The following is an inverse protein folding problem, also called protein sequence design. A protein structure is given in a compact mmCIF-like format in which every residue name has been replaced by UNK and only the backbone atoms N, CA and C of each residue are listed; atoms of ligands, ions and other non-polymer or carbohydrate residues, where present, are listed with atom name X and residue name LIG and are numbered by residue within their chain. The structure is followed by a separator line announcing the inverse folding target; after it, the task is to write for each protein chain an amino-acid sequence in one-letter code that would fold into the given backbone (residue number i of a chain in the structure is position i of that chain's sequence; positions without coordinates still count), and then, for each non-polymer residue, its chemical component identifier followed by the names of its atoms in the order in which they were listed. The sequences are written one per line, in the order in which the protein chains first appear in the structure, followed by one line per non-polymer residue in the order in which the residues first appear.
data_IF_500568137126
#
_entry.id   IF_500568137126
#
_cell.length_a   1.000
_cell.length_b   1.000
_cell.length_c   1.000
_cell.angle_alpha   90.00
_cell.angle_beta   90.00
_cell.angle_gamma   90.00
#
_symmetry.space_group_name_H-M   'P 1'
#
loop_
_entity.id
_entity.type
_entity.pdbx_description
1 polymer ?
#
# COMPACT_ATOMS: atom_id res chain seq x y z
N UNK A 1 10.14 -6.18 5.13
CA UNK A 1 9.17 -5.95 5.32
C UNK A 1 7.77 -6.27 5.02
N UNK A 2 6.66 -6.15 5.83
CA UNK A 2 5.29 -6.68 5.75
C UNK A 2 4.68 -5.44 4.69
N UNK A 3 3.86 -5.90 4.55
CA UNK A 3 3.31 -5.29 3.44
C UNK A 3 2.49 -4.13 3.93
N UNK A 4 1.85 -4.05 5.05
CA UNK A 4 1.24 -2.92 5.85
C UNK A 4 2.49 -2.01 6.04
N UNK A 5 3.47 -2.43 6.39
CA UNK A 5 4.81 -1.53 6.68
C UNK A 5 5.40 -1.03 5.05
N UNK A 6 4.86 -2.01 3.26
CA UNK A 6 5.39 -1.56 2.62
C UNK A 6 4.39 0.05 2.60
N UNK A 7 3.39 -0.62 2.53
CA UNK A 7 1.80 0.59 2.23
C UNK A 7 2.44 1.80 2.95
N UNK A 8 3.08 1.84 3.89
CA UNK A 8 2.88 3.17 5.32
C UNK A 8 4.10 3.45 4.57
N UNK A 9 5.18 2.98 4.58
CA UNK A 9 6.61 3.78 3.94
C UNK A 9 6.35 4.78 2.59
N UNK A 10 5.81 4.11 1.85
CA UNK A 10 5.09 4.80 0.48
C UNK A 10 4.66 6.25 0.66
N UNK A 11 3.39 5.79 1.45
CA UNK A 11 2.76 6.79 1.80
C UNK A 11 3.71 8.13 2.20
N UNK A 12 3.93 7.45 3.11
CA UNK A 12 5.08 8.67 4.36
C UNK A 12 5.88 9.23 3.29
N UNK A 13 6.18 8.44 2.48
CA UNK A 13 7.70 9.11 1.40
C UNK A 13 7.02 10.22 0.92
N UNK A 14 5.68 9.88 -0.04
CA UNK A 14 5.30 10.68 -0.98
C UNK A 14 4.71 11.39 -0.44
N UNK A 15 4.81 11.78 0.92
CA UNK A 15 3.72 12.67 1.89
C UNK A 15 2.62 13.17 0.64
N UNK A 16 1.31 12.08 -0.20
CA UNK A 16 0.59 12.15 -0.70
C UNK A 16 -0.34 11.33 -0.91
N UNK A 17 -1.57 11.27 -1.07
CA UNK A 17 -2.83 10.49 -1.44
C UNK A 17 -2.22 9.23 -2.86
N UNK A 18 -2.12 7.97 -2.46
CA UNK A 18 -1.67 7.04 -3.71
C UNK A 18 -3.38 6.03 -3.88
N UNK A 19 -3.31 5.69 -5.48
CA UNK A 19 -4.21 4.76 -5.51
C UNK A 19 -3.34 3.16 -5.38
N UNK A 20 -4.67 2.47 -5.02
CA UNK A 20 -4.15 1.06 -4.62
C UNK A 20 -2.71 0.58 -5.81
N UNK A 21 -3.48 0.72 -7.38
CA UNK A 21 -2.61 -0.18 -8.20
C UNK A 21 -1.32 0.79 -8.16
N UNK A 22 -1.01 2.33 -7.97
CA UNK A 22 0.31 2.90 -7.90
C UNK A 22 0.86 2.15 -6.66
N UNK A 23 0.44 1.69 -5.99
CA UNK A 23 1.21 1.68 -4.61
C UNK A 23 1.66 0.17 -4.63
N UNK A 24 0.62 -0.79 -5.42
CA UNK A 24 1.51 -2.24 -5.42
C UNK A 24 2.25 -1.92 -6.68
N UNK A 25 2.40 -1.16 -7.78
CA UNK A 25 3.35 -1.00 -8.59
C UNK A 25 4.63 -0.62 -7.83
N UNK A 26 4.37 0.51 -7.23
CA UNK A 26 5.84 0.95 -6.29
C UNK A 26 6.28 0.01 -5.62
N UNK A 27 5.44 -0.66 -4.94
CA UNK A 27 5.99 -1.59 -3.90
C UNK A 27 6.71 -3.05 -5.24
N UNK A 28 6.43 -3.61 -5.92
CA UNK A 28 6.91 -4.11 -7.07
C UNK A 28 8.01 -4.24 -7.55
N UNK A 29 8.20 -2.84 -8.29
CA UNK A 29 9.42 -2.07 -8.64
C UNK A 29 10.41 -1.77 -7.67
N UNK A 30 10.46 -1.53 -6.47
CA UNK A 30 11.02 -1.44 -5.51
C UNK A 30 11.35 -2.24 -4.72
N UNK A 31 10.89 -3.76 -4.58
CA UNK A 31 11.02 -4.57 -4.20
C UNK A 31 10.74 -4.51 -2.63
N UNK A 32 10.04 -3.52 -2.08
CA UNK A 32 9.43 -3.52 -0.55
C UNK A 32 8.91 -4.66 -0.07
N UNK A 33 8.66 -5.49 -0.91
CA UNK A 33 7.72 -6.95 -0.25
C UNK A 33 7.60 -7.80 -0.77
N UNK A 34 7.88 -9.23 -0.75
CA UNK A 34 7.72 -10.33 -1.53
C UNK A 34 7.34 -11.58 -1.21
N UNK A 35 5.98 -11.49 -1.88
CA UNK A 35 5.22 -12.34 -1.60
C UNK A 35 5.87 -13.97 -1.63
N UNK A 36 4.70 -14.75 -1.00
CA UNK A 36 5.67 -15.99 -0.56
C UNK A 36 5.72 -16.74 -2.20
N UNK A 37 4.52 -16.50 -2.57
CA UNK A 37 4.48 -17.54 -4.10
C UNK A 37 4.99 -16.80 -5.24
N UNK A 38 5.82 -15.49 -4.70
CA UNK A 38 6.67 -14.83 -5.86
C UNK A 38 6.08 -14.20 -6.97
N UNK A 39 4.29 -14.20 -6.59
CA UNK A 39 3.65 -12.87 -7.63
C UNK A 39 3.85 -12.46 -7.18
N UNK A 40 3.51 -11.10 -8.10
CA UNK A 40 3.72 -9.68 -7.62
C UNK A 40 2.47 -9.39 -7.04
N UNK A 41 2.86 -7.98 -6.23
CA UNK A 41 1.63 -7.65 -5.52
C UNK A 41 0.26 -6.94 -6.11
N UNK A 42 -0.67 -7.18 -6.26
CA UNK A 42 -1.47 -6.76 -6.83
C UNK A 42 -2.74 -5.43 -6.37
N UNK A 43 -3.24 -4.71 -6.93
CA UNK A 43 -4.15 -3.31 -6.20
C UNK A 43 -5.11 -4.07 -5.05
N UNK A 44 -5.68 -5.13 -6.01
CA UNK A 44 -6.74 -5.71 -4.96
C UNK A 44 -5.79 -6.49 -3.45
N UNK A 45 -4.69 -7.04 -3.29
CA UNK A 45 -3.94 -7.63 -2.07
C UNK A 45 -3.74 -5.72 -1.09
N UNK A 46 -3.24 -4.93 -1.59
CA UNK A 46 -3.24 -3.47 -0.75
C UNK A 46 -4.10 -3.51 -0.53
N UNK A 47 -4.93 -2.86 -0.96
CA UNK A 47 -6.84 -2.63 -0.99
C UNK A 47 -7.67 -3.60 0.08
N UNK A 48 -6.84 -4.83 0.50
CA UNK A 48 -7.53 -5.34 1.47
C UNK A 48 -7.01 -5.59 2.91
N UNK A 49 -5.53 -4.58 2.44
CA UNK A 49 -4.76 -4.26 3.74
C UNK A 49 -4.95 -3.51 4.45
N UNK A 50 -5.30 -2.29 3.48
CA UNK A 50 -5.80 -1.27 3.68
C UNK A 50 -7.05 -1.88 4.72
N UNK A 51 -7.85 -1.86 4.21
CA UNK A 51 -9.83 -2.36 4.70
C UNK A 51 -9.33 -3.28 6.04
N UNK A 52 -8.08 -3.51 6.81
CA UNK A 52 -7.98 -4.61 7.94
C UNK A 52 -7.16 -3.53 8.66
N UNK A 53 -6.98 -2.37 8.26
CA UNK A 53 -6.23 -1.40 9.51
C UNK A 53 -6.94 0.14 9.32
N UNK A 54 -8.62 0.05 9.73
CA UNK A 54 -8.98 1.22 9.09
C UNK A 54 -8.43 2.37 10.18
N UNK A 55 -7.68 2.44 11.52
CA UNK A 55 -6.79 2.84 12.30
C UNK A 55 -5.69 3.84 11.55
N UNK A 56 -5.44 3.18 10.52
CA UNK A 56 -4.04 3.33 9.66
C UNK A 56 -4.34 4.12 8.49
N UNK A 57 -5.01 3.68 8.55
CA UNK A 57 -4.98 4.49 6.38
C UNK A 57 -6.92 4.52 6.70
N UNK A 58 -6.71 5.74 5.43
CA UNK A 58 -7.84 6.26 5.04
C UNK A 58 -8.25 6.44 3.49
N UNK A 59 -9.17 6.06 2.80
CA UNK A 59 -9.68 6.15 1.59
C UNK A 59 -10.36 7.14 1.08
N UNK A 60 -10.18 8.54 0.49
CA UNK A 60 -10.94 9.87 0.26
C UNK A 60 -10.37 9.89 -1.59
N UNK A 61 -11.52 10.43 -1.96
CA UNK A 61 -11.68 10.38 -3.10
C UNK A 61 -11.04 9.38 -4.56
N UNK A 62 -10.89 7.82 -3.86
CA UNK A 62 -10.16 7.22 -4.59
C UNK A 62 -8.76 7.06 -3.99
N UNK A 63 -7.85 8.04 -3.37
CA UNK A 63 -6.84 7.92 -3.04
C UNK A 63 -6.59 7.20 -1.67
N UNK A 64 -5.45 6.33 -1.13
CA UNK A 64 -5.37 5.98 0.09
C UNK A 64 -4.46 7.04 1.04
N UNK A 65 -4.71 7.56 1.91
CA UNK A 65 -3.92 8.39 2.67
C UNK A 65 -4.07 7.78 4.23
N UNK A 66 -2.42 8.18 4.90
CA UNK A 66 -2.22 7.91 6.17
C UNK A 66 -3.19 8.64 7.11
N UNK A 67 -3.27 8.29 8.13
CA UNK A 67 -4.26 8.71 9.23
C UNK A 67 -3.21 9.21 10.41
N UNK A 68 -2.38 10.38 10.09
CA UNK A 68 -1.71 11.01 11.24
C UNK A 68 -2.10 12.29 11.88
#
# INVERSE_FOLDING_TARGET
MKLEEAIVYLLAKSGHGMKTEHIAREINSRGLYTRLDKEPVTGKQVYAVIMSHPDTFVKSEGLIRLII
#
